data_IF_381754296358
#
_entry.id   IF_381754296358
#
_cell.length_a   1.000
_cell.length_b   1.000
_cell.length_c   1.000
_cell.angle_alpha   90.00
_cell.angle_beta   90.00
_cell.angle_gamma   90.00
#
_symmetry.space_group_name_H-M   'P 1'
#
loop_
_entity.id
_entity.type
_entity.pdbx_description
1 polymer ?
#
# COMPACT_ATOMS: atom_id res chain seq x y z
N UNK A 1 22.06 -9.27 19.09
CA UNK A 1 21.06 -8.64 17.51
C UNK A 1 20.09 -7.36 17.84
N UNK A 2 20.83 -6.38 18.28
CA UNK A 2 20.07 -5.26 18.43
C UNK A 2 18.62 -4.67 17.29
N UNK A 3 18.22 -4.69 17.59
CA UNK A 3 16.81 -4.05 16.52
C UNK A 3 16.64 -2.70 16.73
N UNK A 4 17.36 -2.52 16.11
CA UNK A 4 17.47 -0.72 16.20
C UNK A 4 16.32 -0.65 15.29
N UNK A 5 14.86 -0.03 16.04
CA UNK A 5 13.97 0.12 15.61
C UNK A 5 14.71 2.01 14.78
N UNK A 6 14.27 1.98 13.52
CA UNK A 6 14.71 3.01 13.03
C UNK A 6 13.44 3.90 12.92
N UNK A 7 13.80 5.05 13.35
CA UNK A 7 12.66 5.88 13.63
C UNK A 7 12.73 7.13 12.39
N UNK A 8 11.84 6.47 11.66
CA UNK A 8 11.03 6.75 10.15
C UNK A 8 10.50 8.40 10.83
N UNK A 9 10.44 9.06 11.47
CA UNK A 9 9.21 10.04 12.13
C UNK A 9 9.93 11.11 11.50
N UNK A 10 10.88 11.52 11.15
CA UNK A 10 11.30 12.59 10.62
C UNK A 10 11.40 12.48 9.07
N UNK A 11 11.28 11.72 8.22
CA UNK A 11 11.76 11.62 6.92
C UNK A 11 10.80 12.05 6.28
N UNK A 12 11.01 13.30 5.68
CA UNK A 12 10.26 13.77 4.52
C UNK A 12 10.61 13.03 3.10
N UNK A 13 9.99 11.98 2.68
CA UNK A 13 9.86 11.48 1.48
C UNK A 13 9.52 12.27 0.70
N UNK A 14 10.74 11.58 -0.38
CA UNK A 14 10.53 12.22 -1.91
C UNK A 14 9.18 11.58 -2.41
N UNK A 15 8.29 12.84 -3.53
CA UNK A 15 6.99 12.21 -4.31
C UNK A 15 7.68 10.82 -4.79
N UNK A 16 8.71 10.39 -5.05
CA UNK A 16 9.34 9.15 -6.28
C UNK A 16 9.51 8.41 -5.08
N UNK A 17 10.00 8.38 -3.67
CA UNK A 17 9.68 7.11 -2.68
C UNK A 17 8.63 7.17 -2.19
N UNK A 18 7.77 7.89 -1.89
CA UNK A 18 6.14 7.89 -2.17
C UNK A 18 5.67 7.03 -2.80
N UNK A 19 6.04 7.30 -3.96
CA UNK A 19 4.72 6.50 -4.90
C UNK A 19 5.66 4.82 -5.37
N UNK A 20 6.91 4.45 -5.30
CA UNK A 20 7.44 3.25 -5.61
C UNK A 20 6.71 2.32 -4.38
N UNK A 21 6.95 3.25 -2.81
CA UNK A 21 6.14 2.07 -1.53
C UNK A 21 4.89 1.83 -1.55
N UNK A 22 4.03 2.79 -2.32
CA UNK A 22 2.67 2.71 -2.72
C UNK A 22 2.71 1.47 -3.47
N UNK A 23 3.34 1.49 -4.75
CA UNK A 23 3.65 0.18 -5.80
C UNK A 23 3.91 -1.13 -5.06
N UNK A 24 4.94 -0.67 -4.33
CA UNK A 24 5.34 -1.92 -3.22
C UNK A 24 4.29 -2.37 -2.85
N UNK A 25 3.81 -2.03 -1.59
CA UNK A 25 2.81 -2.17 -0.93
C UNK A 25 1.62 -2.89 -1.68
N UNK A 26 1.13 -2.59 -2.20
CA UNK A 26 0.33 -2.99 -3.68
C UNK A 26 0.58 -3.96 -4.12
N UNK A 27 1.97 -4.05 -4.67
CA UNK A 27 1.95 -5.63 -5.27
C UNK A 27 2.26 -6.58 -4.10
N UNK A 28 3.18 -6.14 -3.14
CA UNK A 28 3.29 -7.15 -2.28
C UNK A 28 1.66 -7.92 -1.56
N UNK A 29 0.95 -7.57 -1.65
CA UNK A 29 -0.55 -8.45 -1.47
C UNK A 29 -1.49 -8.28 -2.56
N UNK A 30 -1.30 -7.58 -3.57
CA UNK A 30 -2.17 -8.17 -4.85
C UNK A 30 -1.06 -7.45 -5.56
N UNK A 31 -0.54 -8.75 -6.09
CA UNK A 31 0.42 -9.15 -6.76
C UNK A 31 -0.41 -9.06 -8.62
N UNK A 32 0.27 -8.34 -9.59
CA UNK A 32 -0.63 -8.03 -10.42
C UNK A 32 -1.15 -9.20 -11.88
N UNK A 33 -0.90 -10.33 -11.66
CA UNK A 33 -1.74 -11.66 -11.84
C UNK A 33 -2.88 -12.14 -10.70
N UNK A 34 -2.82 -11.65 -9.56
CA UNK A 34 -3.89 -12.07 -8.62
C UNK A 34 -4.92 -10.87 -8.93
N UNK A 35 -4.70 -9.64 -9.20
CA UNK A 35 -5.39 -8.15 -9.46
C UNK A 35 -6.30 -9.06 -10.62
N UNK A 36 -5.19 -9.39 -11.79
CA UNK A 36 -5.94 -9.74 -13.38
C UNK A 36 -7.16 -11.00 -13.03
N UNK A 37 -6.64 -11.90 -12.29
CA UNK A 37 -7.55 -12.92 -11.56
C UNK A 37 -8.68 -12.23 -11.20
N UNK A 38 -8.96 -11.59 -10.07
CA UNK A 38 -9.56 -10.70 -9.58
C UNK A 38 -11.22 -9.79 -10.28
N UNK A 39 -10.36 -8.93 -11.22
CA UNK A 39 -11.03 -8.71 -12.33
C UNK A 39 -11.54 -9.45 -13.14
N UNK A 40 -10.86 -10.64 -13.98
CA UNK A 40 -11.97 -11.52 -14.25
C UNK A 40 -12.40 -12.66 -13.81
N UNK A 41 -12.64 -13.47 -13.02
CA UNK A 41 -13.39 -14.09 -12.28
C UNK A 41 -13.91 -14.12 -10.81
N UNK A 42 -13.14 -12.84 -10.50
CA UNK A 42 -13.37 -12.45 -8.84
C UNK A 42 -14.95 -12.18 -8.71
N UNK A 43 -15.88 -12.42 -8.04
CA UNK A 43 -16.94 -12.30 -6.90
C UNK A 43 -16.58 -10.59 -6.92
N UNK A 44 -17.46 -9.92 -6.57
CA UNK A 44 -18.26 -8.53 -6.46
C UNK A 44 -17.65 -7.84 -5.04
N UNK A 45 -17.66 -8.88 -4.30
CA UNK A 45 -17.27 -8.59 -2.93
C UNK A 45 -15.39 -8.97 -3.13
N UNK A 46 -14.60 -9.67 -3.48
CA UNK A 46 -13.39 -9.80 -3.74
C UNK A 46 -12.81 -8.46 -4.55
N UNK A 47 -13.32 -7.93 -5.47
CA UNK A 47 -13.00 -6.80 -6.72
C UNK A 47 -13.57 -5.93 -5.50
N UNK A 48 -14.37 -5.65 -4.65
CA UNK A 48 -14.17 -4.39 -3.86
C UNK A 48 -13.53 -4.32 -2.62
N UNK A 49 -13.22 -5.25 -2.31
CA UNK A 49 -12.05 -5.77 -1.12
C UNK A 49 -10.84 -5.20 -1.70
N UNK A 50 -10.21 -5.92 -3.13
CA UNK A 50 -9.13 -5.19 -3.54
C UNK A 50 -8.93 -3.59 -3.75
N UNK A 51 -9.76 -3.42 -4.28
CA UNK A 51 -9.65 -1.35 -4.81
C UNK A 51 -9.63 -1.14 -3.80
N UNK A 52 -10.71 -1.17 -2.22
CA UNK A 52 -10.89 -0.29 -1.42
C UNK A 52 -9.44 -0.66 -0.84
N UNK A 53 -8.69 -1.80 -0.68
CA UNK A 53 -7.45 -1.68 -0.37
C UNK A 53 -6.24 -0.72 -0.86
N UNK A 54 -6.65 -0.88 -2.62
CA UNK A 54 -5.80 -0.22 -3.36
C UNK A 54 -6.01 1.41 -3.26
N UNK A 55 -6.75 1.48 -3.17
CA UNK A 55 -7.34 2.81 -2.85
C UNK A 55 -6.56 3.65 -1.84
N UNK A 56 -7.03 2.69 -0.52
CA UNK A 56 -5.81 3.29 0.73
C UNK A 56 -4.93 3.38 0.60
N UNK A 57 -4.35 2.50 -0.11
CA UNK A 57 -2.77 2.85 -0.28
C UNK A 57 -2.42 3.81 -1.60
N UNK A 58 -3.28 4.34 -2.28
CA UNK A 58 -3.24 5.56 -3.10
C UNK A 58 -3.74 7.28 -2.17
N UNK A 59 -4.70 6.95 -0.96
CA UNK A 59 -4.64 8.06 -0.26
C UNK A 59 -3.85 8.13 0.65
N UNK A 60 -3.17 7.48 1.13
CA UNK A 60 -1.92 7.67 1.35
C UNK A 60 -0.67 8.22 0.52
N UNK A 61 -0.53 7.69 -0.38
CA UNK A 61 0.63 8.40 -0.94
C UNK A 61 0.14 10.02 -1.31
N UNK A 62 -0.92 10.01 -1.64
CA UNK A 62 -1.92 11.61 -1.72
C UNK A 62 -1.94 12.31 -0.57
N UNK A 63 -1.30 12.12 0.63
CA UNK A 63 -1.41 12.80 1.76
C UNK A 63 -0.82 14.10 1.74
N UNK A 64 -0.96 14.93 2.45
CA UNK A 64 0.19 16.30 2.76
C UNK A 64 1.59 15.72 3.53
N UNK A 65 1.64 14.53 4.13
CA UNK A 65 2.68 14.57 4.79
C UNK A 65 2.48 12.96 5.30
N UNK A 66 2.49 11.97 4.14
CA UNK A 66 2.87 10.64 4.45
C UNK A 66 4.00 10.02 4.81
N UNK A 67 3.55 8.95 6.06
CA UNK A 67 4.81 8.68 6.93
C UNK A 67 4.50 7.38 6.52
N UNK A 68 6.03 6.33 6.43
CA UNK A 68 6.12 5.20 5.93
C UNK A 68 5.33 3.92 7.00
N UNK A 69 4.85 4.40 8.16
CA UNK A 69 4.21 4.02 9.42
C UNK A 69 2.62 3.92 8.93
N UNK A 70 2.28 4.76 8.63
CA UNK A 70 1.44 4.71 8.31
C UNK A 70 0.63 3.68 6.93
N UNK A 71 1.28 3.64 6.31
CA UNK A 71 1.17 2.51 5.15
C UNK A 71 1.70 1.41 5.78
N UNK A 72 2.35 1.00 6.75
CA UNK A 72 2.40 -0.65 7.23
C UNK A 72 1.13 -0.82 7.78
N UNK A 73 0.19 -0.25 8.62
CA UNK A 73 -0.90 -0.73 8.77
C UNK A 73 -2.57 -0.63 8.29
N UNK A 74 -2.02 -0.27 6.57
CA UNK A 74 -3.17 -0.43 5.54
C UNK A 74 -3.02 -2.06 4.92
N UNK A 75 -3.92 -2.87 5.22
CA UNK A 75 -3.51 -4.59 4.94
C UNK A 75 -5.03 -4.86 4.75
N UNK A 76 -5.21 -5.28 3.30
CA UNK A 76 -6.43 -5.71 2.83
C UNK A 76 -7.07 -6.69 4.37
N UNK A 77 -8.81 -6.05 4.23
CA UNK A 77 -9.57 -6.55 5.38
C UNK A 77 -9.93 -8.01 4.79
#
# INVERSE_FOLDING_TARGET
MEHEEFDYSNDVLSLKDINERCEEHITYFYPIGKQLTIERVGTEEEKNLMYSFIDACRAWANSEHPKAKDLSVIKPQ
#
